data_IF_048964697744
#
_entry.id   IF_048964697744
#
_cell.length_a   1.000
_cell.length_b   1.000
_cell.length_c   1.000
_cell.angle_alpha   90.00
_cell.angle_beta   90.00
_cell.angle_gamma   90.00
#
_symmetry.space_group_name_H-M   'P 1'
#
loop_
_entity.id
_entity.type
_entity.pdbx_description
1 polymer ?
#
# COMPACT_ATOMS: atom_id res chain seq x y z
N UNK A 1 15.77 -27.30 21.37
CA UNK A 1 14.02 -26.48 21.24
C UNK A 1 14.57 -25.79 22.82
N UNK A 2 14.56 -24.62 23.07
CA UNK A 2 14.60 -23.98 23.94
C UNK A 2 13.99 -22.47 24.30
N UNK A 3 12.89 -22.39 24.23
CA UNK A 3 12.42 -21.02 24.05
C UNK A 3 12.18 -20.25 25.59
N UNK A 4 13.32 -19.08 24.87
CA UNK A 4 13.07 -18.22 26.00
C UNK A 4 12.52 -16.40 25.55
N UNK A 5 11.32 -16.38 26.11
CA UNK A 5 10.66 -15.41 25.94
C UNK A 5 11.28 -13.78 26.57
N UNK A 6 11.69 -13.54 25.73
CA UNK A 6 11.87 -11.84 26.40
C UNK A 6 10.97 -10.74 26.49
N UNK A 7 9.67 -10.82 27.13
CA UNK A 7 8.75 -9.93 27.23
C UNK A 7 9.37 -8.41 27.81
N UNK A 8 8.98 -7.68 26.42
CA UNK A 8 9.34 -5.96 26.55
C UNK A 8 8.04 -5.14 26.78
N UNK A 9 7.20 -5.33 27.74
CA UNK A 9 6.15 -4.57 28.13
C UNK A 9 7.17 -3.51 28.74
N UNK A 10 7.01 -2.25 27.84
CA UNK A 10 7.25 -1.12 28.01
C UNK A 10 5.92 -0.55 28.69
N UNK A 11 6.94 0.23 29.53
CA UNK A 11 5.93 1.23 30.98
C UNK A 11 5.27 2.12 30.59
N UNK A 12 4.07 2.50 30.86
CA UNK A 12 3.12 3.41 31.12
C UNK A 12 3.74 4.80 31.18
N UNK A 13 3.23 5.52 29.98
CA UNK A 13 3.79 7.02 30.46
C UNK A 13 2.80 7.65 31.30
N UNK A 14 3.23 8.16 32.29
CA UNK A 14 2.44 8.98 33.07
C UNK A 14 1.61 9.86 32.71
N UNK A 15 -0.03 10.03 32.87
CA UNK A 15 -0.60 11.11 32.32
C UNK A 15 -0.43 12.30 32.75
N UNK A 16 0.26 13.17 32.39
CA UNK A 16 0.21 14.86 32.95
C UNK A 16 -1.03 15.46 33.37
N UNK A 17 -1.19 15.83 35.01
CA UNK A 17 -1.91 16.27 35.42
C UNK A 17 -1.87 17.83 34.95
N UNK A 18 -3.34 18.21 34.39
CA UNK A 18 -3.57 19.90 34.01
C UNK A 18 -4.28 20.33 35.09
N UNK A 19 -3.82 21.07 35.83
CA UNK A 19 -4.27 21.65 36.89
C UNK A 19 -5.43 22.81 36.79
N UNK A 20 -6.39 22.51 37.87
CA UNK A 20 -7.23 22.72 37.94
C UNK A 20 -7.24 24.55 38.95
N UNK A 21 -7.27 25.45 37.79
CA UNK A 21 -7.96 27.21 38.56
C UNK A 21 -8.92 27.47 38.79
N UNK A 22 -9.61 27.81 39.65
CA UNK A 22 -10.65 28.27 39.60
C UNK A 22 -10.45 29.69 40.01
N UNK A 23 -11.26 30.59 39.77
CA UNK A 23 -12.19 31.42 40.57
C UNK A 23 -12.08 32.63 39.78
N UNK A 24 -13.38 33.42 39.66
CA UNK A 24 -13.54 34.72 40.09
C UNK A 24 -14.77 34.77 38.06
N UNK A 25 -15.77 35.64 37.84
CA UNK A 25 -16.73 36.13 38.66
C UNK A 25 -17.86 36.43 37.80
N UNK A 26 -19.27 35.95 38.60
CA UNK A 26 -20.64 36.72 38.15
C UNK A 26 -21.27 36.54 36.77
N UNK A 27 -22.13 35.81 35.95
CA UNK A 27 -23.55 36.36 35.51
C UNK A 27 -23.46 37.21 34.66
N UNK A 28 -24.06 36.09 33.41
CA UNK A 28 -25.14 36.90 32.69
C UNK A 28 -25.87 35.47 32.14
N UNK A 29 -27.46 35.59 32.56
CA UNK A 29 -28.14 34.87 31.87
C UNK A 29 -28.82 35.12 30.23
N UNK A 30 -28.61 34.81 29.22
CA UNK A 30 -29.97 34.66 28.32
C UNK A 30 -28.93 33.50 26.82
N UNK A 31 -29.68 32.34 27.05
CA UNK A 31 -29.75 31.65 25.64
C UNK A 31 -29.83 32.39 24.62
N UNK A 32 -28.69 31.65 24.02
CA UNK A 32 -28.50 31.08 22.65
C UNK A 32 -27.86 29.77 22.26
N UNK A 33 -28.76 28.82 21.91
CA UNK A 33 -28.92 27.15 22.12
C UNK A 33 -28.43 26.98 20.79
N UNK A 34 -26.72 26.84 20.52
CA UNK A 34 -25.94 26.69 19.59
C UNK A 34 -25.56 25.43 19.66
N UNK A 35 -26.17 24.24 19.44
CA UNK A 35 -25.73 22.66 19.81
C UNK A 35 -24.28 22.54 19.02
N UNK A 36 -23.40 22.31 19.39
CA UNK A 36 -21.93 21.88 18.83
C UNK A 36 -22.64 20.68 18.02
N UNK A 37 -23.31 20.80 16.65
CA UNK A 37 -23.08 19.30 16.24
C UNK A 37 -22.14 18.79 16.00
N UNK A 38 -22.01 17.93 16.92
CA UNK A 38 -20.98 16.70 16.83
C UNK A 38 -20.48 16.25 15.15
N UNK A 39 -19.90 16.64 13.96
CA UNK A 39 -19.45 16.37 13.15
C UNK A 39 -18.73 14.94 13.64
N UNK A 40 -19.99 14.19 13.75
CA UNK A 40 -19.64 12.18 13.88
C UNK A 40 -18.68 12.63 12.12
N UNK A 41 -17.78 12.55 13.00
CA UNK A 41 -16.21 11.76 11.90
C UNK A 41 -16.85 10.33 11.76
N UNK A 42 -17.73 10.21 10.60
CA UNK A 42 -17.78 9.07 10.05
C UNK A 42 -16.45 8.59 9.59
N UNK A 43 -15.49 8.08 10.86
CA UNK A 43 -14.22 7.19 9.93
C UNK A 43 -14.27 6.36 8.83
N UNK A 44 -13.72 6.77 7.81
CA UNK A 44 -13.03 6.22 6.71
C UNK A 44 -13.59 4.60 6.69
N UNK A 45 -14.89 4.31 5.92
CA UNK A 45 -14.72 2.74 5.67
C UNK A 45 -14.09 2.37 4.44
N UNK A 46 -12.79 1.93 4.92
CA UNK A 46 -11.68 1.31 4.66
C UNK A 46 -12.47 0.25 4.13
N UNK A 47 -12.32 0.00 2.53
CA UNK A 47 -12.83 -0.52 1.47
C UNK A 47 -12.16 -2.39 2.37
N UNK A 48 -12.28 -3.48 2.75
CA UNK A 48 -11.88 -4.39 3.02
C UNK A 48 -10.97 -5.27 2.08
N UNK A 49 -11.63 -4.97 0.78
CA UNK A 49 -10.81 -5.53 -0.69
C UNK A 49 -9.90 -4.71 -0.69
N UNK A 50 -9.68 -3.57 -0.91
CA UNK A 50 -8.60 -2.43 -0.96
C UNK A 50 -7.37 -2.83 0.13
N UNK A 51 -7.69 -2.96 1.13
CA UNK A 51 -6.43 -3.59 2.01
C UNK A 51 -6.10 -4.77 2.40
N UNK A 52 -6.99 -5.74 1.59
CA UNK A 52 -6.47 -7.10 1.14
C UNK A 52 -5.44 -7.06 0.32
N UNK A 53 -5.77 -6.18 -1.04
CA UNK A 53 -4.69 -5.62 -2.09
C UNK A 53 -3.37 -5.16 -1.91
N UNK A 54 -3.66 -4.25 -1.01
CA UNK A 54 -2.44 -3.72 -0.64
C UNK A 54 -1.52 -4.54 0.32
N UNK A 55 -2.68 -5.45 1.27
CA UNK A 55 -1.57 -6.34 2.21
C UNK A 55 -0.77 -7.56 1.16
N UNK A 56 -1.20 -7.64 -0.10
CA UNK A 56 -0.79 -8.75 -0.90
C UNK A 56 0.50 -8.12 -1.62
N UNK A 57 0.37 -6.48 -2.46
CA UNK A 57 1.56 -6.31 -2.80
C UNK A 57 2.54 -5.83 -1.50
N UNK A 58 1.93 -5.20 -0.16
CA UNK A 58 3.51 -5.15 0.36
C UNK A 58 3.85 -6.12 0.47
N UNK A 59 3.47 -7.37 0.87
CA UNK A 59 3.64 -8.96 1.33
C UNK A 59 4.74 -9.39 -0.12
N UNK A 60 4.36 -9.32 -1.44
CA UNK A 60 4.96 -9.36 -2.90
C UNK A 60 6.21 -8.29 -2.81
N UNK A 61 6.30 -7.45 -2.38
CA UNK A 61 7.68 -6.60 -2.41
C UNK A 61 8.56 -6.88 -1.30
N UNK A 62 8.58 -7.48 -0.17
CA UNK A 62 9.14 -7.95 0.89
C UNK A 62 9.47 -9.24 0.25
N UNK A 63 9.05 -10.04 -0.60
CA UNK A 63 9.47 -11.55 -0.80
C UNK A 63 10.61 -11.17 -1.48
N UNK A 64 10.19 -10.15 -2.88
CA UNK A 64 11.01 -9.98 -4.04
C UNK A 64 12.79 -9.50 -2.81
N UNK A 65 12.26 -8.53 -1.59
CA UNK A 65 13.35 -8.14 -1.18
C UNK A 65 14.20 -9.47 -0.68
N UNK A 66 13.67 -10.50 0.02
CA UNK A 66 14.49 -11.39 0.58
C UNK A 66 14.66 -12.75 -0.44
N UNK A 67 14.71 -12.12 -1.88
CA UNK A 67 14.91 -12.76 -3.43
C UNK A 67 14.03 -13.99 -3.76
N UNK A 68 12.63 -14.33 -3.10
CA UNK A 68 11.91 -15.04 -2.92
C UNK A 68 10.61 -15.04 -3.57
N UNK A 69 11.58 -14.83 -5.33
CA UNK A 69 10.65 -14.34 -6.71
C UNK A 69 9.22 -15.50 -6.61
N UNK A 70 9.69 -16.96 -6.37
CA UNK A 70 8.39 -17.63 -6.65
C UNK A 70 7.13 -17.49 -5.74
N UNK A 71 7.64 -16.76 -4.61
CA UNK A 71 6.53 -16.30 -3.56
C UNK A 71 5.38 -15.22 -3.70
N UNK A 72 6.70 -13.64 -3.83
CA UNK A 72 6.36 -12.96 -4.77
C UNK A 72 5.38 -12.32 -5.77
N UNK A 73 6.04 -13.89 -7.04
CA UNK A 73 5.00 -14.12 -8.10
C UNK A 73 3.62 -14.27 -7.48
N UNK A 74 3.27 -15.35 -6.53
CA UNK A 74 1.57 -15.75 -5.87
C UNK A 74 0.81 -14.47 -5.13
N UNK A 75 2.08 -14.08 -4.41
CA UNK A 75 1.07 -12.95 -3.72
C UNK A 75 0.86 -11.69 -4.58
N UNK A 76 1.46 -11.38 -5.97
CA UNK A 76 1.00 -10.50 -7.19
C UNK A 76 -0.46 -10.82 -8.18
N UNK A 77 -0.13 -12.32 -8.15
CA UNK A 77 -0.96 -12.77 -8.69
C UNK A 77 -2.32 -12.88 -7.97
N UNK A 78 -2.23 -12.99 -6.90
CA UNK A 78 -3.57 -13.74 -5.83
C UNK A 78 -4.23 -11.75 -5.78
N UNK A 79 -2.84 -10.66 -5.85
CA UNK A 79 -3.62 -9.33 -6.11
C UNK A 79 -4.96 -8.77 -7.21
N UNK A 80 -4.06 -9.45 -8.19
CA UNK A 80 -4.44 -8.90 -9.57
C UNK A 80 -5.69 -9.89 -10.22
N UNK A 81 -6.18 -10.88 -9.33
CA UNK A 81 -7.09 -11.38 -8.98
C UNK A 81 -8.20 -10.86 -8.29
N UNK A 82 -8.02 -9.96 -7.91
CA UNK A 82 -8.99 -9.60 -7.13
C UNK A 82 -9.54 -7.95 -7.28
N UNK A 83 -8.24 -7.13 -8.25
CA UNK A 83 -7.94 -5.97 -8.60
C UNK A 83 -7.31 -5.89 -10.10
N UNK A 84 -7.92 -6.52 -11.30
CA UNK A 84 -6.93 -7.17 -12.58
C UNK A 84 -6.12 -5.66 -12.94
N UNK A 85 -6.67 -4.81 -12.56
CA UNK A 85 -5.83 -3.32 -12.95
C UNK A 85 -4.72 -2.90 -12.12
N UNK A 86 -4.48 -3.23 -10.97
CA UNK A 86 -3.83 -2.64 -10.01
C UNK A 86 -2.42 -2.57 -10.49
N UNK A 87 -1.70 -1.50 -10.51
CA UNK A 87 -0.57 -0.84 -11.26
C UNK A 87 0.85 -1.34 -10.80
N UNK A 88 0.56 -1.96 -9.21
CA UNK A 88 2.00 -2.32 -8.68
C UNK A 88 2.13 -3.49 -9.11
N UNK A 89 0.80 -4.66 -8.99
CA UNK A 89 0.82 -6.20 -9.21
C UNK A 89 1.65 -6.08 -10.27
N UNK A 90 1.17 -5.48 -11.12
CA UNK A 90 0.91 -5.96 -12.66
C UNK A 90 2.48 -5.36 -13.39
N UNK A 91 3.03 -3.99 -12.67
CA UNK A 91 4.86 -4.10 -12.72
C UNK A 91 5.66 -5.20 -12.28
N UNK A 92 5.19 -5.10 -10.92
CA UNK A 92 5.87 -6.33 -9.91
C UNK A 92 5.86 -7.84 -11.09
N UNK A 93 4.89 -8.25 -11.61
CA UNK A 93 4.64 -9.46 -12.36
C UNK A 93 6.04 -9.02 -13.54
N UNK A 94 5.11 -8.25 -14.25
CA UNK A 94 6.13 -7.76 -15.56
C UNK A 94 8.08 -7.96 -15.15
N UNK A 95 8.07 -7.03 -13.70
CA UNK A 95 9.71 -7.40 -13.50
C UNK A 95 10.09 -8.69 -12.92
N UNK A 96 9.44 -9.81 -13.11
CA UNK A 96 9.71 -11.37 -12.44
C UNK A 96 9.84 -11.50 -13.72
N UNK A 97 8.61 -11.55 -14.72
CA UNK A 97 8.66 -12.07 -16.01
C UNK A 97 9.91 -12.05 -16.94
N UNK A 98 10.34 -10.49 -16.78
CA UNK A 98 11.54 -9.69 -17.99
C UNK A 98 12.85 -10.73 -17.02
N UNK A 99 12.60 -10.57 -15.37
CA UNK A 99 14.01 -11.40 -14.90
C UNK A 99 14.10 -12.77 -15.45
N UNK A 100 12.70 -13.77 -15.81
CA UNK A 100 12.85 -14.82 -16.26
C UNK A 100 13.27 -14.99 -17.90
N UNK A 101 13.30 -14.12 -18.17
CA UNK A 101 13.29 -14.37 -19.80
C UNK A 101 12.06 -14.35 -20.73
N UNK A 102 11.05 -13.88 -19.94
CA UNK A 102 9.59 -14.08 -20.92
C UNK A 102 9.26 -12.39 -21.16
N UNK A 103 10.05 -11.93 -21.97
CA UNK A 103 9.76 -10.77 -22.66
C UNK A 103 8.50 -10.63 -23.21
N UNK A 104 7.88 -11.24 -23.95
CA UNK A 104 6.22 -11.34 -23.91
C UNK A 104 5.17 -11.56 -22.97
N UNK A 105 5.41 -12.08 -21.67
CA UNK A 105 4.66 -11.88 -20.61
C UNK A 105 4.92 -10.47 -19.88
N UNK A 106 6.14 -9.97 -20.13
CA UNK A 106 6.92 -8.84 -19.50
C UNK A 106 6.53 -7.73 -20.06
N UNK A 107 6.10 -7.51 -21.14
CA UNK A 107 5.52 -6.36 -22.12
C UNK A 107 4.17 -6.53 -21.80
N UNK A 108 3.36 -7.99 -21.58
CA UNK A 108 1.65 -7.66 -21.34
C UNK A 108 1.67 -7.16 -20.23
N UNK A 109 2.31 -7.20 -18.98
CA UNK A 109 2.07 -6.73 -17.63
C UNK A 109 2.45 -5.49 -17.66
N UNK A 110 3.91 -5.18 -17.83
CA UNK A 110 4.09 -3.26 -17.93
C UNK A 110 3.04 -2.83 -18.78
N UNK A 111 2.54 -3.29 -20.17
CA UNK A 111 1.23 -2.37 -20.70
C UNK A 111 0.22 -2.01 -19.72
N UNK A 112 -0.38 -3.13 -19.23
CA UNK A 112 -1.12 -3.36 -18.04
C UNK A 112 -1.52 -2.05 -17.08
N UNK A 113 0.02 -2.12 -16.79
CA UNK A 113 0.05 -1.36 -15.40
C UNK A 113 0.39 0.16 -16.01
N UNK A 114 0.47 0.23 -17.05
CA UNK A 114 0.82 1.67 -18.22
C UNK A 114 -0.91 1.97 -18.67
N UNK A 115 -2.06 1.62 -17.89
CA UNK A 115 -3.42 1.14 -18.84
C UNK A 115 -3.89 2.26 -17.37
N UNK A 116 -3.48 1.44 -15.86
CA UNK A 116 -3.59 2.39 -14.86
C UNK A 116 -3.11 3.56 -14.52
N UNK A 117 -1.66 4.08 -15.42
CA UNK A 117 -1.23 5.04 -14.95
C UNK A 117 -0.09 5.11 -16.13
N UNK A 118 -0.78 5.22 -16.92
CA UNK A 118 -0.07 6.32 -18.74
C UNK A 118 1.33 6.89 -18.25
N UNK A 119 1.84 7.31 -16.76
CA UNK A 119 2.98 8.05 -16.29
C UNK A 119 3.97 7.14 -15.64
N UNK A 120 3.33 6.28 -15.41
CA UNK A 120 4.75 5.10 -15.05
C UNK A 120 5.75 5.09 -14.36
N UNK A 121 7.06 5.84 -15.08
CA UNK A 121 7.69 6.10 -15.16
C UNK A 121 8.98 4.58 -15.07
N UNK A 122 8.64 3.75 -14.02
CA UNK A 122 9.44 2.29 -14.59
C UNK A 122 8.63 1.53 -14.97
N UNK A 123 7.67 1.56 -15.16
CA UNK A 123 7.26 0.43 -16.32
C UNK A 123 7.53 0.85 -17.72
N UNK A 124 7.15 2.68 -18.26
CA UNK A 124 7.85 2.89 -19.06
C UNK A 124 9.73 2.67 -19.45
N UNK A 125 10.13 2.50 -18.76
CA UNK A 125 11.57 2.43 -18.83
C UNK A 125 11.76 1.05 -19.15
N UNK A 126 11.43 0.07 -18.32
CA UNK A 126 11.72 -1.38 -18.81
C UNK A 126 10.70 -1.60 -20.18
N UNK A 127 9.49 -1.41 -20.62
CA UNK A 127 8.74 -1.53 -21.57
C UNK A 127 9.94 -1.18 -22.99
N UNK A 128 10.59 0.25 -23.00
CA UNK A 128 11.33 0.88 -23.57
C UNK A 128 12.28 -0.67 -24.20
N UNK A 129 13.54 -0.98 -22.81
CA UNK A 129 14.06 -1.81 -23.25
C UNK A 129 14.22 -2.93 -24.44
N UNK A 130 12.31 -3.41 -23.56
CA UNK A 130 11.66 -5.11 -24.22
C UNK A 130 12.06 -4.51 -25.53
N UNK A 131 11.07 -3.45 -25.89
CA UNK A 131 10.64 -3.23 -27.38
C UNK A 131 12.00 -2.57 -28.23
N UNK A 132 12.95 -2.25 -27.45
CA UNK A 132 14.51 -1.55 -28.32
C UNK A 132 14.91 -3.23 -28.74
N UNK A 133 15.14 -4.42 -28.00
CA UNK A 133 15.99 -5.01 -27.55
C UNK A 133 15.00 -6.32 -28.89
N UNK A 134 13.52 -6.16 -28.81
CA UNK A 134 13.22 -7.08 -30.00
C UNK A 134 13.30 -6.69 -31.41
N UNK A 135 13.54 -5.30 -31.77
CA UNK A 135 13.63 -4.30 -32.73
C UNK A 135 14.83 -4.56 -33.51
N UNK A 136 15.89 -4.72 -32.59
CA UNK A 136 17.11 -5.00 -32.71
C UNK A 136 17.60 -6.78 -33.23
N UNK A 137 16.70 -7.61 -32.59
CA UNK A 137 16.73 -9.06 -33.03
C UNK A 137 15.85 -9.47 -34.41
N UNK A 138 15.14 -8.03 -34.67
CA UNK A 138 14.30 -8.50 -35.60
C UNK A 138 14.84 -8.26 -37.55
N UNK A 139 16.29 -7.54 -37.00
CA UNK A 139 16.71 -6.56 -37.97
C UNK A 139 18.00 -7.90 -39.02
#
# INVERSE_FOLDING_TARGET
MHRTSRRVVRRAVVGGLVAAMLLSSTAACSSDDAEPTAEATAAPSVDPTASVVDGLISTGIQQLSEQATGEAKKSFQAAIAIDPANLLANYNLGFIAQTAGDDAAAITFYTTALAADSSFAPALYNLAILTEASDLSAA
#
